data_IF_732408171378
#
_entry.id   IF_732408171378
#
_cell.length_a   1.000
_cell.length_b   1.000
_cell.length_c   1.000
_cell.angle_alpha   90.00
_cell.angle_beta   90.00
_cell.angle_gamma   90.00
#
_symmetry.space_group_name_H-M   'P 1'
#
loop_
_entity.id
_entity.type
_entity.pdbx_description
1 polymer ?
#
# COMPACT_ATOMS: atom_id res chain seq x y z
N UNK A 1 0.85 -14.59 11.67
CA UNK A 1 1.39 -13.35 12.34
C UNK A 1 1.53 -12.05 11.00
N UNK A 2 0.83 -10.73 11.60
CA UNK A 2 0.44 -10.14 10.77
C UNK A 2 1.60 -9.04 10.72
N UNK A 3 1.46 -7.92 9.48
CA UNK A 3 2.73 -7.08 9.65
C UNK A 3 2.00 -5.52 8.79
N UNK A 4 2.41 -4.57 9.85
CA UNK A 4 1.99 -3.62 10.02
C UNK A 4 2.89 -3.04 8.29
N UNK A 5 2.45 -2.55 7.41
CA UNK A 5 3.64 -2.04 6.69
C UNK A 5 3.37 -0.35 6.21
N UNK A 6 4.54 0.35 6.46
CA UNK A 6 4.37 2.20 6.53
C UNK A 6 4.13 2.54 5.34
N UNK A 7 3.69 3.67 4.94
CA UNK A 7 3.36 4.81 3.94
C UNK A 7 4.75 4.42 3.25
N UNK A 8 5.77 4.58 3.40
CA UNK A 8 6.74 4.72 1.94
C UNK A 8 6.41 3.32 0.95
N UNK A 9 6.72 2.70 1.59
CA UNK A 9 6.55 1.23 0.85
C UNK A 9 5.36 0.92 0.14
N UNK A 10 3.69 1.53 0.54
CA UNK A 10 3.07 1.21 -0.21
C UNK A 10 2.96 2.32 -1.06
N UNK A 11 3.89 3.40 -1.47
CA UNK A 11 3.90 4.54 -2.22
C UNK A 11 4.60 4.49 -2.96
N UNK A 12 5.77 3.80 -2.89
CA UNK A 12 6.80 2.70 -3.93
C UNK A 12 5.98 1.89 -4.76
N UNK A 13 4.93 1.05 -4.35
CA UNK A 13 4.27 -0.15 -4.88
C UNK A 13 3.07 0.69 -5.98
N UNK A 14 2.43 1.63 -5.03
CA UNK A 14 1.45 1.58 -5.87
C UNK A 14 1.83 3.03 -6.98
N UNK A 15 2.68 3.74 -6.71
CA UNK A 15 2.64 5.17 -7.51
C UNK A 15 4.12 5.35 -8.11
N UNK A 16 4.94 3.68 -8.03
CA UNK A 16 6.47 3.66 -9.23
C UNK A 16 5.65 2.65 -10.10
N UNK A 17 6.48 3.34 -11.72
CA UNK A 17 6.87 2.17 -12.37
C UNK A 17 7.56 0.99 -12.08
N UNK A 18 7.25 0.02 -12.49
CA UNK A 18 8.31 -1.09 -12.24
C UNK A 18 9.58 -0.77 -13.17
N UNK A 19 9.31 -0.39 -14.27
CA UNK A 19 10.89 -0.32 -14.39
C UNK A 19 11.74 1.09 -14.10
N UNK A 20 11.03 1.63 -13.13
CA UNK A 20 11.66 2.70 -12.35
C UNK A 20 11.91 2.38 -10.88
N UNK A 21 11.84 0.86 -10.52
CA UNK A 21 12.59 0.76 -9.38
C UNK A 21 13.74 0.28 -9.43
N UNK A 22 14.94 0.36 -8.37
CA UNK A 22 15.97 -0.03 -8.08
C UNK A 22 15.90 -1.69 -7.45
N UNK A 23 16.97 -2.69 -7.47
CA UNK A 23 17.18 -3.45 -7.32
C UNK A 23 16.31 -3.90 -5.58
N UNK A 24 16.43 -3.37 -4.55
CA UNK A 24 16.19 -2.37 -3.03
C UNK A 24 14.71 -2.45 -3.09
N UNK A 25 14.41 -1.23 -4.66
CA UNK A 25 13.13 -1.11 -4.39
C UNK A 25 12.17 -2.15 -4.47
N UNK A 26 12.25 -2.91 -5.80
CA UNK A 26 12.21 -4.33 -6.20
C UNK A 26 11.63 -4.87 -5.12
N UNK A 27 12.89 -5.36 -4.31
CA UNK A 27 12.58 -6.45 -3.42
C UNK A 27 11.59 -6.20 -2.28
N UNK A 28 11.22 -4.75 -2.23
CA UNK A 28 10.15 -4.24 -1.03
C UNK A 28 8.95 -4.23 -1.82
N UNK A 29 8.84 -3.91 -2.94
CA UNK A 29 7.36 -4.43 -3.87
C UNK A 29 7.47 -6.17 -3.59
N UNK A 30 7.46 -6.46 -3.83
CA UNK A 30 7.66 -8.41 -4.31
C UNK A 30 7.22 -8.42 -2.40
N UNK A 31 7.63 -8.01 -1.76
CA UNK A 31 7.89 -8.87 -0.43
C UNK A 31 6.08 -8.16 0.10
N UNK A 32 6.25 -7.03 -0.18
CA UNK A 32 4.50 -6.14 -0.03
C UNK A 32 3.84 -7.21 -0.99
N UNK A 33 3.77 -7.38 -2.22
CA UNK A 33 2.87 -8.23 -2.54
C UNK A 33 3.05 -9.58 -2.37
N UNK A 34 3.42 -10.52 -1.65
CA UNK A 34 3.51 -11.73 -0.88
C UNK A 34 2.44 -11.12 0.53
N UNK A 35 2.85 -10.20 1.21
CA UNK A 35 2.11 -10.24 2.20
C UNK A 35 0.87 -9.96 2.04
N UNK A 36 0.14 -9.32 0.71
CA UNK A 36 -0.92 -8.75 0.69
C UNK A 36 -1.47 -10.15 0.02
N UNK A 37 -0.97 -11.39 -0.87
CA UNK A 37 -1.82 -12.19 -1.14
C UNK A 37 -1.99 -13.33 -0.24
N UNK A 38 -0.65 -13.06 1.41
CA UNK A 38 -0.80 -14.18 2.63
C UNK A 38 -2.07 -13.84 3.56
N UNK A 39 -2.62 -12.16 2.95
CA UNK A 39 -3.78 -11.77 4.13
C UNK A 39 -2.64 -11.39 5.03
N UNK A 40 -1.46 -11.33 5.24
CA UNK A 40 -0.86 -10.86 6.02
C UNK A 40 -0.37 -9.39 6.71
N UNK A 41 -0.61 -8.66 4.97
CA UNK A 41 -0.36 -7.06 5.13
C UNK A 41 -1.71 -6.13 6.20
N UNK A 42 -1.46 -5.65 6.95
CA UNK A 42 -2.03 -4.89 8.07
C UNK A 42 -1.83 -3.12 7.13
N UNK A 43 -2.87 -2.17 7.84
CA UNK A 43 -2.50 -0.70 7.29
C UNK A 43 -3.55 0.39 8.66
N UNK A 44 -2.50 0.90 9.05
CA UNK A 44 -3.10 1.70 10.08
C UNK A 44 -4.26 3.03 9.10
N UNK A 45 -5.19 3.42 9.62
CA UNK A 45 -5.63 4.79 9.30
C UNK A 45 -4.85 5.97 9.08
N UNK A 46 -4.39 6.17 9.80
CA UNK A 46 -3.26 7.21 9.54
C UNK A 46 -2.51 7.23 8.22
N UNK A 47 -1.83 5.73 7.91
CA UNK A 47 -1.60 5.43 6.29
C UNK A 47 -2.39 5.58 5.16
N UNK A 48 -3.28 4.80 5.65
CA UNK A 48 -4.69 5.25 4.24
C UNK A 48 -4.51 6.55 4.12
N UNK A 49 -4.75 7.45 5.47
CA UNK A 49 -4.89 9.35 4.86
C UNK A 49 -3.78 9.80 4.13
N UNK A 50 -2.83 9.52 4.24
CA UNK A 50 -1.78 9.29 3.82
C UNK A 50 -2.03 9.32 2.42
N UNK A 51 -2.24 7.85 2.19
CA UNK A 51 -1.65 7.50 0.95
C UNK A 51 -2.42 7.81 -0.59
N UNK A 52 -3.98 8.09 0.51
CA UNK A 52 -5.24 9.12 -0.33
C UNK A 52 -4.70 10.60 -0.60
N UNK A 53 -3.77 11.14 0.55
CA UNK A 53 -3.41 12.42 0.05
C UNK A 53 -3.12 12.96 -1.10
N UNK A 54 -3.04 13.87 -1.57
CA UNK A 54 -2.87 14.36 -2.73
C UNK A 54 -2.70 14.07 -3.86
N UNK A 55 -3.86 12.85 -4.14
CA UNK A 55 -4.51 12.49 -5.33
C UNK A 55 -5.53 13.42 -6.00
N UNK A 56 -5.23 14.05 -7.10
CA UNK A 56 -6.40 14.74 -7.85
C UNK A 56 -7.44 14.71 -8.52
N UNK A 57 -7.52 13.37 -9.05
CA UNK A 57 -8.29 13.02 -9.90
C UNK A 57 -9.29 11.63 -9.10
N UNK A 58 -10.43 12.34 -8.76
CA UNK A 58 -11.46 11.82 -8.00
C UNK A 58 -11.92 10.12 -8.40
N UNK A 59 -11.44 9.55 -9.33
CA UNK A 59 -11.62 8.29 -9.44
C UNK A 59 -10.72 7.88 -9.34
N UNK A 60 -9.81 8.31 -9.63
CA UNK A 60 -8.31 7.45 -8.93
C UNK A 60 -8.03 7.21 -7.09
N UNK A 61 -8.93 8.28 -6.83
CA UNK A 61 -8.52 8.85 -5.40
C UNK A 61 -9.64 7.02 -5.07
N UNK A 62 -11.17 7.27 -5.51
CA UNK A 62 -12.25 6.20 -5.02
C UNK A 62 -11.57 5.09 -5.45
N UNK A 63 -10.79 4.87 -6.75
CA UNK A 63 -10.69 3.33 -6.58
C UNK A 63 -9.61 2.62 -5.76
N UNK A 64 -8.31 3.65 -5.54
CA UNK A 64 -7.20 3.07 -4.28
C UNK A 64 -8.01 3.15 -2.93
N UNK A 65 -8.98 4.25 -2.48
CA UNK A 65 -9.81 4.19 -1.27
C UNK A 65 -10.85 2.35 -1.29
N UNK A 66 -11.04 2.33 -1.79
CA UNK A 66 -11.77 0.80 -2.30
C UNK A 66 -10.96 -0.61 -2.68
N UNK A 67 -9.74 -0.02 -3.11
CA UNK A 67 -8.83 -1.27 -2.87
C UNK A 67 -8.13 -0.98 -1.65
N UNK A 68 -8.18 -0.24 -0.79
CA UNK A 68 -7.53 -0.05 0.50
C UNK A 68 -8.44 -0.88 1.60
N UNK A 69 -9.21 -0.58 1.45
CA UNK A 69 -10.82 -1.23 2.17
C UNK A 69 -10.56 -2.45 2.63
N UNK A 70 -9.83 -3.38 1.51
CA UNK A 70 -9.67 -5.34 1.84
C UNK A 70 -8.41 -5.13 2.78
N UNK A 71 -7.90 -4.56 3.83
CA UNK A 71 -6.86 -4.49 4.22
C UNK A 71 -7.82 -4.43 6.06
N UNK A 72 -7.39 -5.29 7.00
CA UNK A 72 -7.69 -4.92 8.62
C UNK A 72 -6.58 -3.58 8.93
N UNK A 73 -7.52 -2.95 10.15
CA UNK A 73 -6.59 -1.99 10.85
C UNK A 73 -6.02 -3.14 11.90
N UNK A 74 -4.69 -2.49 12.84
CA UNK A 74 -4.51 -3.39 13.93
C UNK A 74 -4.98 -3.46 14.91
N UNK A 75 -5.83 -4.15 15.35
CA UNK A 75 -6.79 -4.33 17.19
C UNK A 75 -8.22 -4.66 16.91
N UNK A 76 -8.48 -4.85 15.75
CA UNK A 76 -9.94 -5.28 15.65
C UNK A 76 -9.70 -7.19 15.23
#
# INVERSE_FOLDING_TARGET
MTVLVDTPVWSLALRRRQGDLNVREQGLTRALEELVREGRAQIMGAIRQELLSGIREEEHFHKLRDYLRAFEEPGH
#
